data_IF_972347929771
#
_entry.id   IF_972347929771
#
_cell.length_a   1.000
_cell.length_b   1.000
_cell.length_c   1.000
_cell.angle_alpha   90.00
_cell.angle_beta   90.00
_cell.angle_gamma   90.00
#
_symmetry.space_group_name_H-M   'P 1'
#
loop_
_entity.id
_entity.type
_entity.pdbx_description
1 polymer ?
#
# COMPACT_ATOMS: atom_id res chain seq x y z
N UNK A 1 5.39 22.33 -17.44
CA UNK A 1 5.50 20.78 -17.50
C UNK A 1 6.50 20.43 -16.75
N UNK A 2 7.00 19.54 -15.44
CA UNK A 2 7.71 19.28 -15.20
C UNK A 2 8.58 17.70 -15.66
N UNK A 3 9.88 17.52 -15.99
CA UNK A 3 10.13 16.10 -16.45
C UNK A 3 10.69 15.36 -15.33
N UNK A 4 9.76 14.33 -14.78
CA UNK A 4 10.16 13.06 -14.05
C UNK A 4 11.51 12.79 -14.62
N UNK A 5 12.29 13.09 -13.72
CA UNK A 5 14.03 12.52 -13.61
C UNK A 5 13.77 10.55 -13.11
N UNK A 6 14.17 10.09 -13.94
CA UNK A 6 14.27 8.19 -14.01
C UNK A 6 15.77 8.12 -13.66
N UNK A 7 16.25 8.20 -12.03
CA UNK A 7 17.15 7.78 -11.43
C UNK A 7 16.83 7.60 -10.26
N UNK A 8 16.25 6.92 -9.29
CA UNK A 8 16.12 6.19 -7.73
C UNK A 8 16.44 4.63 -7.84
N UNK A 9 17.36 4.02 -7.30
CA UNK A 9 17.25 2.73 -6.64
C UNK A 9 16.08 1.80 -6.75
N UNK A 10 15.25 0.75 -7.20
CA UNK A 10 14.27 0.16 -7.13
C UNK A 10 14.14 -0.66 -6.12
N UNK A 11 13.99 0.00 -4.57
CA UNK A 11 13.14 -0.68 -3.65
C UNK A 11 11.80 -0.32 -3.19
N UNK A 12 11.23 0.01 -4.49
CA UNK A 12 9.70 0.21 -4.66
C UNK A 12 9.01 -0.85 -5.01
N UNK A 13 7.69 -0.90 -4.38
CA UNK A 13 6.64 -1.68 -5.69
C UNK A 13 6.76 -0.43 -7.16
N UNK A 14 6.97 -0.86 -7.89
CA UNK A 14 6.55 -0.27 -9.02
C UNK A 14 5.32 -0.14 -9.42
N UNK A 15 4.53 -1.09 -9.66
CA UNK A 15 3.03 -1.23 -9.89
C UNK A 15 1.93 -0.24 -8.77
N UNK A 16 2.26 -0.62 -7.58
CA UNK A 16 1.74 -0.08 -6.57
C UNK A 16 1.56 1.53 -6.84
N UNK A 17 3.35 1.96 -6.73
CA UNK A 17 3.63 3.02 -6.99
C UNK A 17 3.04 3.72 -8.21
N UNK A 18 2.80 2.88 -9.18
CA UNK A 18 2.02 3.68 -10.52
C UNK A 18 0.13 3.78 -10.24
N UNK A 19 0.06 2.63 -9.65
CA UNK A 19 -1.34 2.90 -8.90
C UNK A 19 -1.61 3.98 -8.36
N UNK A 20 -1.01 4.46 -7.40
CA UNK A 20 -0.99 5.15 -6.18
C UNK A 20 -0.85 6.81 -6.86
N UNK A 21 -0.01 6.92 -8.26
CA UNK A 21 0.28 7.85 -8.64
C UNK A 21 -0.90 8.61 -9.19
N UNK A 22 -1.79 7.84 -9.55
CA UNK A 22 -2.98 8.23 -10.61
C UNK A 22 -4.01 9.19 -9.03
N UNK A 23 -3.43 8.90 -8.01
CA UNK A 23 -4.04 9.12 -7.15
C UNK A 23 -3.59 10.95 -6.69
N UNK A 24 -2.03 10.63 -6.79
CA UNK A 24 -1.31 12.07 -6.52
C UNK A 24 -0.14 11.84 -7.32
N UNK A 25 0.44 12.69 -8.13
CA UNK A 25 1.51 12.71 -9.23
C UNK A 25 2.88 12.83 -8.16
N UNK A 26 2.63 13.68 -6.63
CA UNK A 26 3.92 13.62 -6.04
C UNK A 26 4.55 12.09 -5.39
N UNK A 27 3.47 10.94 -5.56
CA UNK A 27 4.06 9.98 -4.80
C UNK A 27 5.43 9.32 -5.82
N UNK A 28 6.15 9.16 -4.97
CA UNK A 28 7.38 8.40 -5.28
C UNK A 28 7.78 6.86 -5.68
N UNK A 29 7.39 6.95 -4.63
CA UNK A 29 7.63 5.08 -4.32
C UNK A 29 6.14 4.57 -3.20
N UNK A 30 5.99 3.53 -3.36
CA UNK A 30 5.03 2.80 -2.65
C UNK A 30 5.53 1.42 -2.35
N UNK A 31 5.19 0.60 -1.19
CA UNK A 31 5.54 -0.53 -0.42
C UNK A 31 4.23 -1.40 0.29
N UNK A 32 4.19 -2.15 0.58
CA UNK A 32 3.12 -2.92 1.77
C UNK A 32 4.73 -3.25 1.96
N UNK A 33 3.99 -2.91 4.06
CA UNK A 33 4.75 -2.40 4.92
C UNK A 33 4.03 -3.27 6.35
N UNK A 34 5.13 -3.88 7.16
CA UNK A 34 4.27 -4.86 8.33
C UNK A 34 4.43 -3.90 9.89
N UNK A 35 3.77 -3.80 10.63
CA UNK A 35 3.86 -3.10 11.89
C UNK A 35 4.23 -4.27 12.96
N UNK A 36 5.66 -4.03 13.15
CA UNK A 36 6.76 -4.83 13.54
C UNK A 36 6.00 -4.58 15.04
N UNK A 37 5.99 -6.03 15.92
CA UNK A 37 5.74 -6.07 17.21
C UNK A 37 4.28 -6.05 17.41
N UNK A 38 3.10 -6.09 16.54
CA UNK A 38 2.11 -6.61 16.62
C UNK A 38 1.60 -7.90 16.49
N UNK A 39 0.51 -8.15 17.66
CA UNK A 39 0.62 -9.84 17.38
C UNK A 39 -1.18 -9.69 16.65
N UNK A 40 -2.06 -10.04 15.96
CA UNK A 40 -1.85 -10.44 14.86
C UNK A 40 -0.82 -9.24 14.11
N UNK A 41 -0.06 -9.45 13.34
CA UNK A 41 1.12 -8.78 12.40
C UNK A 41 -0.15 -7.77 11.67
N UNK A 42 0.21 -6.72 11.41
CA UNK A 42 -0.92 -5.35 10.68
C UNK A 42 0.13 -5.42 9.51
N UNK A 43 -0.88 -5.58 8.21
CA UNK A 43 -0.21 -4.55 7.03
C UNK A 43 -0.53 -3.26 6.25
N UNK A 44 0.39 -2.65 6.32
CA UNK A 44 -0.08 -0.98 5.44
C UNK A 44 0.54 -0.91 4.30
N UNK A 45 -0.04 0.31 3.50
CA UNK A 45 0.77 0.50 2.77
C UNK A 45 1.54 1.75 2.96
N UNK A 46 2.90 1.48 3.02
CA UNK A 46 3.94 3.05 3.05
C UNK A 46 4.05 3.93 1.66
N UNK A 47 4.19 5.16 1.62
CA UNK A 47 3.90 6.26 0.48
C UNK A 47 5.04 7.08 1.04
N UNK A 48 6.03 7.35 0.03
CA UNK A 48 7.32 8.20 -0.03
C UNK A 48 6.40 9.52 -1.10
N UNK A 49 7.02 10.67 -0.87
CA UNK A 49 7.74 11.01 0.57
C UNK A 49 6.62 11.31 1.53
N UNK A 50 5.67 11.82 1.17
CA UNK A 50 4.38 12.39 2.14
C UNK A 50 3.55 11.13 2.63
N UNK A 51 3.22 10.12 3.13
CA UNK A 51 2.31 9.10 3.45
C UNK A 51 0.80 9.67 3.89
N UNK A 52 1.21 10.40 4.62
CA UNK A 52 0.15 10.78 5.48
C UNK A 52 -0.66 12.19 4.78
N UNK A 53 -0.09 13.02 4.07
CA UNK A 53 -0.41 13.79 3.26
C UNK A 53 -1.42 13.06 2.24
N UNK A 54 -0.66 11.93 1.35
CA UNK A 54 -1.34 10.98 0.75
C UNK A 54 -2.69 10.61 1.30
N UNK A 55 -2.50 9.98 2.04
CA UNK A 55 -3.94 9.23 2.74
C UNK A 55 -4.93 10.36 3.09
N UNK A 56 -4.94 11.14 3.52
CA UNK A 56 -5.66 13.10 3.80
C UNK A 56 -6.30 13.22 1.89
N UNK A 57 -5.32 13.01 1.12
CA UNK A 57 -5.96 13.45 -0.86
C UNK A 57 -6.67 12.23 -0.60
N UNK A 58 -6.57 11.10 -0.51
CA UNK A 58 -6.86 9.98 -0.89
C UNK A 58 -8.01 9.55 -0.37
N UNK A 59 -8.51 9.58 1.18
CA UNK A 59 -9.38 9.42 1.90
C UNK A 59 -10.35 11.13 1.38
N UNK A 60 -10.54 12.16 1.02
CA UNK A 60 -11.50 12.95 0.12
C UNK A 60 -11.22 12.25 -0.97
N UNK A 61 -10.96 12.05 -1.79
CA UNK A 61 -11.15 11.37 -3.32
C UNK A 61 -12.01 10.31 -3.25
N UNK A 62 -11.97 9.50 -2.03
CA UNK A 62 -12.63 8.31 -2.28
C UNK A 62 -13.63 8.13 -0.85
N UNK A 63 -14.47 8.93 -0.68
CA UNK A 63 -15.40 9.36 0.54
C UNK A 63 -15.51 7.98 1.09
N UNK A 64 -16.28 6.47 0.34
CA UNK A 64 -16.55 5.62 0.72
C UNK A 64 -15.68 4.36 1.25
N UNK A 65 -14.38 4.63 1.21
CA UNK A 65 -13.46 3.79 1.73
C UNK A 65 -13.35 3.26 3.15
N UNK A 66 -14.06 4.06 4.10
CA UNK A 66 -14.15 3.46 5.13
C UNK A 66 -15.52 2.27 5.29
N UNK A 67 -16.11 2.79 4.23
CA UNK A 67 -17.57 1.73 4.12
C UNK A 67 -16.93 0.26 3.63
N UNK A 68 -16.05 -0.02 2.56
CA UNK A 68 -15.13 -0.80 1.83
C UNK A 68 -14.23 -1.57 2.89
N UNK A 69 -13.30 -0.47 3.76
CA UNK A 69 -12.20 -1.11 4.90
C UNK A 69 -13.06 -1.77 5.88
N UNK A 70 -14.65 -1.59 6.21
CA UNK A 70 -15.02 -2.10 7.52
C UNK A 70 -15.97 -3.71 7.00
N UNK A 71 -15.72 -4.08 5.74
CA UNK A 71 -15.85 -5.29 5.06
C UNK A 71 -14.46 -6.43 5.48
N UNK A 72 -13.21 -5.88 5.92
CA UNK A 72 -11.89 -6.46 5.87
C UNK A 72 -11.34 -6.74 7.58
N UNK A 73 -12.27 -6.40 8.55
CA UNK A 73 -12.05 -6.46 9.89
C UNK A 73 -10.29 -5.09 9.85
N UNK A 74 -11.00 -3.76 9.47
CA UNK A 74 -9.58 -2.73 9.47
C UNK A 74 -9.72 -2.61 11.18
N UNK A 75 -8.62 -2.04 11.16
CA UNK A 75 -7.78 -1.64 12.46
C UNK A 75 -7.75 -0.44 12.20
N UNK A 76 -8.92 0.39 12.90
CA UNK A 76 -9.40 2.21 12.62
C UNK A 76 -8.12 2.90 13.99
N UNK A 77 -7.78 2.35 14.59
CA UNK A 77 -6.61 2.42 15.34
C UNK A 77 -5.57 3.86 15.45
N UNK A 78 -5.30 3.44 13.79
CA UNK A 78 -4.29 4.46 13.03
C UNK A 78 -4.92 5.32 12.14
N UNK A 79 -4.79 6.72 12.82
CA UNK A 79 -6.23 7.71 12.40
C UNK A 79 -5.09 7.89 10.83
N UNK A 80 -4.73 7.65 10.28
CA UNK A 80 -3.77 8.20 8.72
C UNK A 80 -4.33 7.27 7.79
N UNK A 81 -3.22 5.69 8.26
CA UNK A 81 -2.84 5.31 7.52
C UNK A 81 -4.33 3.49 7.26
N UNK A 82 -4.67 3.37 6.85
CA UNK A 82 -5.94 1.68 7.00
C UNK A 82 -4.59 0.32 7.12
N UNK A 83 -5.01 0.12 8.88
CA UNK A 83 -4.05 -1.73 8.28
C UNK A 83 -5.02 -2.38 8.32
N UNK A 84 -4.74 -3.82 7.82
CA UNK A 84 -5.40 -4.50 7.73
C UNK A 84 -4.50 -6.01 8.04
N UNK A 85 -5.63 -7.51 8.54
CA UNK A 85 -4.52 -8.33 8.86
C UNK A 85 -3.98 -9.55 7.71
N UNK A 86 -4.40 -8.97 6.87
CA UNK A 86 -3.65 -9.46 5.50
C UNK A 86 -3.41 -8.81 4.56
N UNK A 87 -2.53 -8.68 3.74
CA UNK A 87 -1.84 -8.17 2.46
C UNK A 87 -3.17 -8.26 1.33
N UNK A 88 -4.14 -9.65 1.56
CA UNK A 88 -5.08 -9.69 0.38
C UNK A 88 -6.00 -8.92 0.62
N UNK A 89 -6.39 -8.85 2.25
CA UNK A 89 -7.68 -8.11 2.42
C UNK A 89 -7.00 -6.05 2.14
N UNK A 90 -5.85 -5.72 2.22
CA UNK A 90 -5.42 -4.69 2.07
C UNK A 90 -5.75 -4.37 0.95
N UNK A 91 -5.13 -5.24 -0.33
CA UNK A 91 -5.03 -5.10 -1.83
C UNK A 91 -6.15 -5.30 -1.99
N UNK A 92 -7.45 -5.89 -1.61
CA UNK A 92 -8.50 -6.08 -2.08
C UNK A 92 -9.71 -4.52 -1.73
N UNK A 93 -9.20 -3.95 -0.52
CA UNK A 93 -9.70 -2.93 -0.25
C UNK A 93 -9.34 -1.86 -0.94
N UNK A 94 -8.01 -1.61 -1.62
CA UNK A 94 -7.56 -0.90 -2.07
C UNK A 94 -8.64 -0.94 -3.62
N UNK A 95 -8.73 -1.72 -4.00
CA UNK A 95 -8.65 -2.03 -6.01
C UNK A 95 -10.28 -1.70 -5.67
N UNK A 96 -10.98 -2.10 -4.44
CA UNK A 96 -12.50 -1.78 -4.43
C UNK A 96 -13.00 -0.62 -3.92
N UNK A 97 -12.08 0.67 -3.19
CA UNK A 97 -12.10 1.79 -2.84
C UNK A 97 -11.91 2.58 -3.92
N UNK A 98 -11.08 2.59 -4.82
CA UNK A 98 -10.49 2.95 -6.58
C UNK A 98 -11.02 2.49 -7.27
N UNK A 99 -12.20 1.73 -6.86
CA UNK A 99 -13.33 1.07 -8.35
C UNK A 99 -12.65 0.56 -9.44
N UNK A 100 -11.31 0.30 -9.15
CA UNK A 100 -10.44 -0.97 -10.37
C UNK A 100 -10.25 -2.03 -9.79
N UNK A 101 -10.75 -3.22 -10.03
CA UNK A 101 -11.35 -4.55 -10.24
C UNK A 101 -9.97 -4.92 -10.31
N UNK A 102 -9.51 -4.52 -11.40
CA UNK A 102 -8.51 -5.10 -12.49
C UNK A 102 -6.88 -4.53 -11.68
N UNK A 103 -6.80 -4.03 -11.44
CA UNK A 103 -5.28 -3.85 -10.46
C UNK A 103 -5.24 -5.07 -9.05
N UNK A 104 -6.32 -5.49 -8.80
CA UNK A 104 -6.10 -6.62 -7.36
C UNK A 104 -4.91 -7.70 -7.95
N UNK A 105 -5.63 -8.62 -8.74
CA UNK A 105 -4.63 -9.75 -8.86
C UNK A 105 -3.18 -9.56 -9.39
N UNK A 106 -2.70 -8.04 -9.85
CA UNK A 106 -1.70 -7.30 -10.16
C UNK A 106 -0.65 -7.21 -9.17
N UNK A 107 -1.93 -6.22 -8.21
CA UNK A 107 -1.17 -6.20 -6.59
C UNK A 107 -1.13 -7.13 -6.40
N UNK A 108 -1.30 -8.31 -6.07
CA UNK A 108 -1.49 -9.49 -5.05
C UNK A 108 0.26 -10.07 -5.81
N UNK A 109 0.02 -10.46 -7.00
CA UNK A 109 1.18 -11.24 -7.99
C UNK A 109 2.69 -10.08 -7.29
N UNK A 110 2.88 -8.66 -7.70
CA UNK A 110 3.69 -7.93 -6.98
C UNK A 110 4.40 -7.92 -5.66
N UNK A 111 3.22 -7.84 -4.83
CA UNK A 111 3.11 -8.60 -2.99
C UNK A 111 3.75 -9.60 -3.06
N UNK A 112 3.39 -10.81 -3.69
CA UNK A 112 4.05 -12.58 -3.65
C UNK A 112 5.40 -11.96 -3.43
N UNK A 113 5.31 -11.49 -4.67
CA UNK A 113 7.21 -11.35 -5.35
C UNK A 113 7.87 -10.83 -3.74
N UNK A 114 7.81 -9.62 -3.60
CA UNK A 114 8.42 -9.18 -2.59
C UNK A 114 8.22 -9.28 -1.46
N UNK A 115 7.47 -9.80 -0.62
CA UNK A 115 7.29 -10.41 0.52
C UNK A 115 8.21 -11.83 0.44
N UNK A 116 8.02 -12.65 -0.27
CA UNK A 116 8.69 -13.94 -1.08
C UNK A 116 10.28 -13.47 -0.17
N UNK A 117 10.77 -12.30 -0.92
CA UNK A 117 12.28 -12.14 -0.68
C UNK A 117 12.29 -11.46 0.57
N UNK A 118 11.55 -10.68 1.47
CA UNK A 118 11.53 -10.45 2.90
C UNK A 118 11.89 -11.19 3.91
N UNK A 119 10.57 -12.58 3.72
CA UNK A 119 11.62 -13.62 4.68
C UNK A 119 12.09 -14.45 3.87
N UNK A 120 12.83 -14.10 3.23
CA UNK A 120 14.43 -14.95 2.97
C UNK A 120 15.56 -14.28 3.44
N UNK A 121 15.37 -12.56 3.54
CA UNK A 121 16.21 -11.83 4.00
C UNK A 121 16.26 -12.10 5.40
N UNK A 122 15.46 -12.27 6.15
CA UNK A 122 15.33 -12.71 7.55
C UNK A 122 15.80 -14.06 7.70
N UNK A 123 15.64 -14.77 7.06
CA UNK A 123 16.45 -16.62 7.05
C UNK A 123 18.35 -15.78 7.24
N UNK A 124 18.87 -15.11 6.31
CA UNK A 124 19.99 -15.12 5.88
C UNK A 124 20.68 -13.81 7.37
N UNK A 125 19.65 -13.32 8.28
CA UNK A 125 20.43 -12.76 9.08
C UNK A 125 20.79 -13.50 10.28
N UNK A 126 21.36 -14.54 10.34
CA UNK A 126 22.56 -15.36 11.39
C UNK A 126 24.20 -15.55 11.26
#
# INVERSE_FOLDING_TARGET
>A
MRKCNTNQRLFGWPFLTSVLRSVSCDVQSASVDDVWGWIPSRYYIKVEPHSREFWKLFKLKFPDWIVYAKRFEVDLFAPYTPWFYSVTDLVSWLSDTMKRPEIRNLLLLECTKYLAYRGVKHRLRW
#
